data_IF_483610805709
#
_entry.id   IF_483610805709
#
_cell.length_a   1.000
_cell.length_b   1.000
_cell.length_c   1.000
_cell.angle_alpha   90.00
_cell.angle_beta   90.00
_cell.angle_gamma   90.00
#
_symmetry.space_group_name_H-M   'P 1'
#
loop_
_entity.id
_entity.type
_entity.pdbx_description
1 polymer ?
#
# COMPACT_ATOMS: atom_id res chain seq x y z
N UNK A 1 14.48 10.02 -18.29
CA UNK A 1 15.38 9.52 -17.27
C UNK A 1 15.22 8.10 -17.30
N UNK A 2 16.31 7.35 -16.95
CA UNK A 2 16.24 5.99 -17.09
C UNK A 2 15.41 5.14 -16.12
N UNK A 3 15.45 3.95 -15.98
CA UNK A 3 14.47 2.98 -14.75
C UNK A 3 15.51 3.12 -13.71
N UNK A 4 16.79 3.20 -13.99
CA UNK A 4 17.50 3.57 -12.62
C UNK A 4 17.72 4.76 -11.98
N UNK A 5 17.39 5.75 -12.99
CA UNK A 5 17.20 7.06 -12.16
C UNK A 5 15.80 7.19 -10.99
N UNK A 6 15.15 6.61 -11.69
CA UNK A 6 13.16 6.56 -10.78
C UNK A 6 13.69 5.39 -10.31
N UNK A 7 14.18 4.71 -9.97
CA UNK A 7 14.27 3.48 -8.99
C UNK A 7 15.36 4.34 -7.88
N UNK A 8 16.39 5.11 -8.31
CA UNK A 8 16.96 5.41 -7.25
C UNK A 8 16.28 7.26 -6.82
N UNK A 9 14.85 7.75 -7.03
CA UNK A 9 14.37 8.29 -6.39
C UNK A 9 13.22 7.99 -5.74
N UNK A 10 12.87 6.67 -6.11
CA UNK A 10 11.92 6.23 -5.03
C UNK A 10 12.50 5.69 -3.77
N UNK A 11 14.01 4.90 -4.25
CA UNK A 11 15.05 4.77 -2.70
C UNK A 11 15.09 6.31 -1.87
N UNK A 12 15.24 7.04 -2.43
CA UNK A 12 15.25 8.25 -1.57
C UNK A 12 14.21 8.43 -0.55
N UNK A 13 12.92 8.18 -0.48
CA UNK A 13 12.00 8.41 -0.07
C UNK A 13 11.65 6.95 1.03
N UNK A 14 11.73 5.90 -0.01
CA UNK A 14 11.63 4.77 0.29
C UNK A 14 12.92 3.27 0.18
N UNK A 15 13.67 3.96 1.06
CA UNK A 15 14.85 2.76 0.86
C UNK A 15 14.65 1.79 0.81
N UNK A 16 14.90 1.02 -0.52
CA UNK A 16 14.89 -0.55 -0.82
C UNK A 16 15.83 -1.30 -0.30
N UNK A 17 16.75 -1.28 0.66
CA UNK A 17 17.61 -1.89 1.95
C UNK A 17 16.35 -2.16 3.20
N UNK A 18 15.79 -0.93 3.33
CA UNK A 18 14.74 -0.89 4.75
C UNK A 18 13.81 -2.17 4.25
N UNK A 19 13.69 -2.87 3.07
CA UNK A 19 11.93 -3.87 3.37
C UNK A 19 12.82 -4.74 4.06
N UNK A 20 11.21 -5.82 4.85
CA UNK A 20 11.54 -7.01 5.62
C UNK A 20 12.13 -8.11 4.63
N UNK A 21 13.10 -8.74 5.64
CA UNK A 21 13.95 -9.86 4.78
C UNK A 21 13.18 -10.74 4.09
N UNK A 22 12.09 -10.94 4.26
CA UNK A 22 11.48 -12.51 3.63
C UNK A 22 10.73 -11.74 2.06
N UNK A 23 10.88 -10.41 2.10
CA UNK A 23 9.98 -9.20 0.77
C UNK A 23 11.28 -9.50 -0.29
N UNK A 24 10.66 -9.15 -1.60
CA UNK A 24 11.68 -9.01 -2.82
C UNK A 24 11.02 -7.61 -3.20
N UNK A 25 11.75 -6.59 -3.55
CA UNK A 25 11.67 -5.54 -3.93
C UNK A 25 13.20 -4.62 -4.86
N UNK A 26 12.08 -3.74 -5.74
CA UNK A 26 13.74 -3.67 -6.76
C UNK A 26 13.43 -3.50 -7.65
N UNK A 27 14.07 -3.75 -8.84
CA UNK A 27 13.97 -3.50 -10.36
C UNK A 27 13.66 -5.16 -10.24
N UNK A 28 12.77 -5.79 -10.90
CA UNK A 28 12.37 -7.23 -10.92
C UNK A 28 12.30 -7.58 -12.88
N UNK A 29 11.93 -6.51 -13.31
CA UNK A 29 11.94 -7.49 -14.85
C UNK A 29 12.37 -5.95 -15.66
N UNK A 30 13.15 -6.30 -16.51
CA UNK A 30 13.84 -5.00 -17.31
C UNK A 30 14.88 -4.85 -17.53
N UNK A 31 15.50 -4.35 -18.06
CA UNK A 31 17.18 -3.51 -18.10
C UNK A 31 16.93 -1.73 -17.14
N UNK A 32 17.95 -1.94 -16.27
CA UNK A 32 17.61 -0.58 -15.60
C UNK A 32 18.12 0.77 -16.60
N UNK A 33 18.50 0.31 -17.68
CA UNK A 33 19.26 1.97 -18.54
C UNK A 33 18.46 2.24 -19.42
N UNK A 34 16.99 1.43 -19.49
CA UNK A 34 16.29 1.87 -20.93
C UNK A 34 15.57 3.43 -20.16
N UNK A 35 15.80 4.16 -21.11
CA UNK A 35 14.78 5.48 -20.98
C UNK A 35 13.44 5.57 -20.55
N UNK A 36 13.01 6.23 -19.57
CA UNK A 36 11.56 6.07 -19.49
C UNK A 36 10.98 7.65 -19.75
N UNK A 37 9.76 7.55 -20.95
CA UNK A 37 9.36 9.06 -20.78
C UNK A 37 7.72 8.61 -20.24
N UNK A 38 7.38 7.32 -20.05
CA UNK A 38 6.14 7.49 -19.49
C UNK A 38 5.79 5.87 -18.52
N UNK A 39 5.23 6.24 -17.04
CA UNK A 39 5.16 5.37 -16.60
C UNK A 39 4.05 4.95 -15.64
N UNK A 40 3.15 3.33 -15.36
CA UNK A 40 1.82 3.17 -14.85
C UNK A 40 2.35 3.14 -13.64
N UNK A 41 1.23 3.24 -12.60
CA UNK A 41 1.49 2.97 -11.33
C UNK A 41 0.42 2.02 -10.99
N UNK A 42 0.67 0.88 -10.16
CA UNK A 42 -0.68 0.03 -9.93
C UNK A 42 -0.13 -0.58 -8.65
N UNK A 43 -1.16 -1.25 -7.77
CA UNK A 43 -1.04 -2.41 -6.75
C UNK A 43 -0.46 -3.40 -7.33
N UNK A 44 -0.99 -4.02 -8.46
CA UNK A 44 -0.89 -5.83 -8.76
C UNK A 44 -0.45 -5.28 -10.81
N UNK A 45 0.41 -5.90 -10.37
CA UNK A 45 0.88 -6.45 -12.35
C UNK A 45 -0.07 -7.31 -12.48
N UNK A 46 -1.08 -7.51 -13.04
CA UNK A 46 -2.24 -8.32 -13.06
C UNK A 46 -2.03 -8.31 -14.94
N UNK A 47 -3.10 -9.47 -15.67
CA UNK A 47 -2.99 -9.33 -17.09
C UNK A 47 -3.89 -8.00 -18.10
N UNK A 48 -4.87 -7.69 -17.27
CA UNK A 48 -5.21 -6.32 -17.57
C UNK A 48 -4.41 -5.02 -17.26
N UNK A 49 -3.75 -5.01 -16.06
CA UNK A 49 -2.70 -3.71 -15.96
C UNK A 49 -1.84 -3.70 -16.87
N UNK A 50 -1.28 -4.91 -17.38
CA UNK A 50 -0.10 -5.05 -18.10
C UNK A 50 -0.90 -4.47 -19.81
N UNK A 51 -2.23 -4.73 -20.05
CA UNK A 51 -2.87 -4.59 -21.36
C UNK A 51 -2.76 -3.17 -21.37
N UNK A 52 -3.11 -2.52 -20.26
CA UNK A 52 -3.24 -0.68 -20.06
C UNK A 52 -1.91 -0.09 -20.56
N UNK A 53 -0.92 -1.02 -19.90
CA UNK A 53 0.61 -0.53 -19.61
C UNK A 53 0.64 -0.51 -21.51
N UNK A 54 0.47 -1.37 -22.01
CA UNK A 54 0.57 -1.59 -23.67
C UNK A 54 0.51 -0.44 -24.67
N UNK A 55 -1.24 -0.22 -24.00
CA UNK A 55 -1.92 0.49 -24.70
C UNK A 55 -1.58 1.66 -24.94
N UNK A 56 -1.00 2.42 -23.89
CA UNK A 56 -1.04 3.79 -23.57
C UNK A 56 0.99 4.29 -24.23
N UNK A 57 1.31 2.62 -23.98
CA UNK A 57 2.79 2.78 -24.30
C UNK A 57 3.80 3.24 -23.18
N UNK A 58 3.88 2.48 -22.54
CA UNK A 58 4.86 2.73 -21.09
C UNK A 58 6.13 1.94 -21.44
N UNK A 59 7.29 2.53 -20.79
CA UNK A 59 8.34 1.87 -20.78
C UNK A 59 8.57 0.90 -19.27
N UNK A 60 7.45 1.54 -18.43
CA UNK A 60 7.83 1.47 -16.98
C UNK A 60 6.71 0.69 -16.02
N UNK A 61 6.29 -0.08 -15.46
CA UNK A 61 5.25 -0.33 -14.22
C UNK A 61 6.17 -0.05 -13.22
N UNK A 62 5.48 0.73 -12.09
CA UNK A 62 5.85 0.73 -10.63
C UNK A 62 4.49 -0.17 -10.01
N UNK A 63 4.98 -1.25 -9.04
CA UNK A 63 3.72 -2.08 -8.40
C UNK A 63 4.13 -1.68 -7.22
N UNK A 64 3.39 -1.71 -6.17
CA UNK A 64 3.55 -1.72 -4.81
C UNK A 64 3.85 -3.26 -4.75
N UNK A 65 2.84 -4.37 -4.95
CA UNK A 65 3.12 -6.12 -4.73
C UNK A 65 4.28 -6.63 -5.58
N UNK A 66 5.29 -7.41 -4.92
CA UNK A 66 6.45 -7.76 -6.11
C UNK A 66 5.67 -8.49 -7.36
N UNK A 67 5.77 -8.24 -8.35
CA UNK A 67 5.76 -9.62 -9.38
C UNK A 67 6.19 -10.25 -9.38
N UNK A 68 7.28 -10.52 -8.86
CA UNK A 68 8.04 -11.57 -8.43
C UNK A 68 8.42 -12.01 -6.86
N UNK A 69 7.36 -13.11 -6.37
CA UNK A 69 7.55 -12.65 -5.17
C UNK A 69 8.70 -13.57 -4.29
N UNK A 70 8.20 -15.06 -4.96
CA UNK A 70 9.24 -16.32 -4.48
C UNK A 70 10.04 -16.34 -6.23
N UNK A 71 11.56 -16.89 -5.75
CA UNK A 71 12.00 -17.42 -6.92
C UNK A 71 11.44 -18.50 -7.75
N UNK A 72 11.34 -17.58 -8.83
CA UNK A 72 11.21 -18.17 -10.31
C UNK A 72 11.61 -19.59 -10.61
N UNK A 73 11.27 -21.17 -10.70
CA UNK A 73 11.86 -21.92 -11.15
C UNK A 73 11.41 -22.16 -12.77
N UNK A 74 10.14 -21.89 -13.31
CA UNK A 74 10.34 -22.08 -14.87
C UNK A 74 9.68 -20.35 -15.61
N UNK A 75 9.59 -20.33 -16.53
CA UNK A 75 9.15 -19.06 -16.65
C UNK A 75 8.28 -19.24 -18.43
N UNK A 76 6.78 -19.67 -18.59
CA UNK A 76 6.61 -19.87 -19.40
C UNK A 76 5.28 -18.66 -20.08
N UNK A 77 4.43 -19.16 -21.73
CA UNK A 77 3.64 -18.04 -22.19
C UNK A 77 2.52 -17.46 -21.58
N UNK A 78 1.63 -18.15 -19.94
CA UNK A 78 1.03 -18.34 -19.00
C UNK A 78 1.16 -17.17 -17.61
N UNK A 79 2.62 -17.18 -18.13
CA UNK A 79 3.18 -16.03 -17.05
C UNK A 79 3.44 -14.98 -17.31
N UNK A 80 3.15 -14.44 -16.29
CA UNK A 80 3.04 -12.51 -16.31
C UNK A 80 4.62 -12.00 -16.80
N UNK A 81 5.18 -12.60 -16.15
CA UNK A 81 6.77 -12.27 -16.37
C UNK A 81 7.37 -12.80 -17.49
N UNK A 82 6.70 -13.42 -18.46
CA UNK A 82 7.31 -13.85 -19.34
C UNK A 82 6.06 -12.77 -20.75
N UNK A 83 4.89 -12.28 -20.64
CA UNK A 83 4.73 -11.48 -21.45
C UNK A 83 5.10 -9.85 -20.68
N UNK A 84 5.95 -9.85 -19.67
CA UNK A 84 6.55 -8.40 -19.09
C UNK A 84 7.99 -8.15 -20.08
N UNK A 85 8.45 -9.51 -20.45
CA UNK A 85 9.59 -9.41 -20.68
C UNK A 85 9.41 -9.48 -22.44
N UNK A 86 8.58 -10.14 -22.98
CA UNK A 86 8.57 -9.76 -24.24
C UNK A 86 7.63 -8.44 -24.59
N UNK A 87 6.91 -7.74 -23.98
CA UNK A 87 7.29 -6.46 -23.73
C UNK A 87 8.23 -4.95 -24.30
N UNK A 88 8.69 -5.45 -23.93
CA UNK A 88 9.84 -5.02 -23.20
C UNK A 88 10.01 -4.04 -21.90
N UNK A 89 8.40 -4.17 -20.76
CA UNK A 89 8.20 -2.83 -20.08
C UNK A 89 9.10 -3.60 -18.75
N UNK A 90 9.80 -2.71 -18.03
CA UNK A 90 10.28 -2.67 -17.46
C UNK A 90 9.70 -2.62 -16.05
N UNK A 91 9.85 -3.20 -14.64
CA UNK A 91 8.52 -3.47 -13.40
C UNK A 91 9.94 -2.84 -12.22
N UNK A 92 9.56 -2.20 -11.51
CA UNK A 92 10.18 -2.01 -10.44
C UNK A 92 8.79 -2.43 -8.95
N UNK A 93 9.72 -3.12 -8.35
CA UNK A 93 7.98 -3.49 -7.19
C UNK A 93 8.81 -2.72 -5.94
N UNK A 94 8.02 -1.98 -5.10
CA UNK A 94 7.85 -1.19 -3.90
C UNK A 94 7.23 -1.89 -2.54
N UNK A 95 7.20 -2.58 -1.81
CA UNK A 95 6.76 -3.38 -1.23
C UNK A 95 6.78 -2.88 0.13
N UNK A 96 7.05 -3.66 1.13
CA UNK A 96 7.62 -3.40 2.59
C UNK A 96 8.45 -2.36 3.02
N UNK A 97 9.16 -2.23 2.02
CA UNK A 97 9.96 -0.78 1.94
C UNK A 97 9.42 0.60 2.06
N UNK A 98 7.82 0.00 1.00
CA UNK A 98 7.15 1.57 0.89
C UNK A 98 6.15 1.70 2.27
N UNK A 99 5.58 0.28 2.61
CA UNK A 99 4.90 0.85 3.94
C UNK A 99 5.68 1.48 5.28
N UNK A 100 6.59 1.39 5.44
CA UNK A 100 7.36 2.12 6.55
C UNK A 100 7.80 3.40 5.99
N UNK A 101 8.00 3.64 4.49
CA UNK A 101 8.00 5.10 4.13
C UNK A 101 6.82 6.12 4.89
N UNK A 102 8.16 6.96 5.41
CA UNK A 102 7.21 8.62 5.71
C UNK A 102 7.81 9.70 5.74
N UNK A 103 7.63 10.63 4.77
CA UNK A 103 6.22 11.03 4.50
C UNK A 103 6.10 10.16 2.97
N UNK A 104 5.31 10.09 2.39
CA UNK A 104 5.08 9.15 0.98
C UNK A 104 4.89 7.61 0.54
N UNK A 105 4.76 6.89 2.27
CA UNK A 105 4.91 5.49 2.14
C UNK A 105 2.91 5.01 2.26
N UNK A 106 2.46 4.06 2.18
CA UNK A 106 1.37 3.16 1.92
C UNK A 106 0.69 3.91 3.41
N UNK A 107 1.14 3.27 4.41
CA UNK A 107 0.94 3.80 5.69
C UNK A 107 0.28 5.64 5.81
N UNK A 108 1.20 6.19 5.34
CA UNK A 108 1.41 7.88 5.24
C UNK A 108 -0.47 7.87 4.22
N UNK A 109 -0.16 7.43 2.98
CA UNK A 109 -1.21 7.80 2.56
C UNK A 109 -2.80 7.19 2.98
N UNK A 110 -2.87 6.36 3.83
CA UNK A 110 -4.02 5.85 4.34
C UNK A 110 -4.16 6.42 5.59
N UNK A 111 -3.35 7.28 6.48
CA UNK A 111 -3.70 8.30 7.03
C UNK A 111 -4.62 9.26 6.67
N UNK A 112 -3.71 10.22 5.92
CA UNK A 112 -3.84 11.03 5.06
C UNK A 112 -5.41 10.80 4.47
N UNK A 113 -5.85 9.91 4.05
CA UNK A 113 -7.41 9.52 3.60
C UNK A 113 -8.47 9.18 4.35
N UNK A 114 -7.96 8.89 5.38
CA UNK A 114 -8.78 8.69 6.97
C UNK A 114 -8.42 10.03 7.77
N UNK A 115 -7.94 11.30 6.78
CA UNK A 115 -8.23 12.68 7.73
C UNK A 115 -7.27 12.52 9.05
N UNK A 116 -6.78 11.87 9.34
CA UNK A 116 -6.10 11.90 10.54
C UNK A 116 -4.95 12.32 10.24
N UNK A 117 -4.67 13.59 12.03
CA UNK A 117 -3.81 14.90 12.03
C UNK A 117 -2.98 14.37 12.89
N UNK A 118 -1.66 14.94 13.12
CA UNK A 118 -0.64 14.67 13.98
C UNK A 118 0.16 13.15 13.94
N UNK A 119 0.30 12.72 12.37
CA UNK A 119 0.93 11.52 12.39
C UNK A 119 2.02 11.00 12.66
N UNK A 120 1.88 10.26 13.98
CA UNK A 120 3.34 9.79 14.10
C UNK A 120 3.60 8.46 13.82
N UNK A 121 4.71 7.80 13.72
CA UNK A 121 5.03 6.13 13.95
C UNK A 121 5.03 5.83 15.79
N UNK A 122 4.69 4.75 15.28
CA UNK A 122 4.24 3.93 17.00
C UNK A 122 5.05 2.85 17.26
N UNK A 123 5.25 2.14 16.07
CA UNK A 123 5.98 0.95 16.33
C UNK A 123 7.08 0.15 15.37
N UNK A 124 7.95 0.03 15.96
CA UNK A 124 9.20 -0.06 15.21
C UNK A 124 9.22 -1.38 14.40
N UNK A 125 9.59 -1.42 13.20
CA UNK A 125 10.18 -3.08 12.50
C UNK A 125 11.70 -2.54 11.72
N UNK A 126 12.59 -3.00 12.27
CA UNK A 126 13.65 -2.63 11.94
C UNK A 126 14.13 -0.80 12.43
N UNK A 127 14.87 -0.42 11.78
CA UNK A 127 14.66 0.85 11.73
C UNK A 127 13.99 1.96 11.53
N UNK A 128 12.99 1.90 10.89
CA UNK A 128 11.33 2.22 10.53
C UNK A 128 10.36 2.11 11.20
N UNK A 129 9.45 2.98 10.97
CA UNK A 129 8.16 2.45 11.67
C UNK A 129 6.96 1.76 11.19
N UNK A 130 6.31 0.80 11.26
CA UNK A 130 5.16 0.20 10.30
C UNK A 130 4.26 0.48 10.90
N UNK A 131 3.80 0.80 11.99
CA UNK A 131 2.47 1.40 11.97
C UNK A 131 2.34 2.93 12.47
N UNK A 132 1.27 3.24 11.84
CA UNK A 132 1.49 5.10 12.42
C UNK A 132 0.06 5.64 12.89
N UNK A 133 -0.22 6.24 13.64
CA UNK A 133 -0.90 6.18 14.78
C UNK A 133 -1.11 7.97 14.32
N UNK A 134 -2.83 8.74 14.00
CA UNK A 134 -3.12 9.86 14.41
C UNK A 134 -4.39 10.05 14.69
N UNK A 135 -5.17 11.76 14.91
CA UNK A 135 -5.82 12.12 15.80
C UNK A 135 -7.45 12.34 14.73
N UNK A 136 -8.15 12.03 14.38
CA UNK A 136 -9.48 12.10 14.19
C UNK A 136 -9.44 13.78 14.33
N UNK A 137 -9.83 14.84 13.43
CA UNK A 137 -9.82 16.45 13.64
C UNK A 137 -11.19 16.25 15.00
N UNK A 138 -12.09 15.23 14.82
CA UNK A 138 -13.48 15.64 16.20
C UNK A 138 -13.47 14.34 16.67
N UNK A 139 -13.93 13.23 17.76
CA UNK A 139 -14.44 12.64 18.40
C UNK A 139 -15.68 11.90 17.36
N UNK A 140 -15.60 10.91 17.41
CA UNK A 140 -16.55 9.61 16.44
C UNK A 140 -16.70 8.81 17.30
N UNK A 141 -18.26 8.52 17.12
CA UNK A 141 -18.58 7.05 17.33
C UNK A 141 -18.30 5.50 16.79
N UNK A 142 -18.00 4.15 17.11
CA UNK A 142 -17.49 3.39 16.28
C UNK A 142 -18.35 3.26 14.90
N UNK A 143 -19.64 3.37 14.97
CA UNK A 143 -20.16 3.44 14.02
C UNK A 143 -20.50 4.53 12.95
N UNK A 144 -20.03 5.84 13.65
CA UNK A 144 -19.71 6.86 12.43
C UNK A 144 -18.64 6.92 12.23
N UNK A 145 -17.42 6.49 12.98
CA UNK A 145 -15.84 5.95 11.78
C UNK A 145 -15.87 4.68 10.86
N UNK A 146 -16.81 3.93 11.14
CA UNK A 146 -16.96 2.82 10.30
C UNK A 146 -17.56 3.63 9.13
N UNK A 147 -18.69 4.69 8.99
CA UNK A 147 -19.41 4.59 8.32
C UNK A 147 -18.14 5.68 6.99
N UNK A 148 -17.14 6.51 7.86
CA UNK A 148 -16.31 7.32 7.57
C UNK A 148 -15.25 6.98 6.78
N UNK A 149 -14.35 5.56 6.92
CA UNK A 149 -13.85 4.57 6.52
C UNK A 149 -14.48 4.11 5.17
N UNK A 150 -15.74 3.82 5.41
CA UNK A 150 -16.13 3.23 4.06
C UNK A 150 -16.56 4.45 2.77
N UNK A 151 -16.72 5.82 3.28
CA UNK A 151 -16.50 7.06 2.37
C UNK A 151 -15.24 7.07 2.17
N UNK A 152 -14.60 7.48 3.11
CA UNK A 152 -12.86 7.59 3.08
C UNK A 152 -11.98 6.81 1.35
N UNK A 153 -12.69 5.52 1.91
CA UNK A 153 -12.22 3.62 0.93
C UNK A 153 -12.80 3.74 -0.26
N UNK A 154 -14.11 4.40 -0.23
CA UNK A 154 -14.88 4.06 -1.71
C UNK A 154 -15.55 2.58 -0.97
N UNK A 155 -16.00 2.36 -0.14
CA UNK A 155 -16.29 0.76 0.03
C UNK A 155 -18.42 0.45 0.45
N UNK A 156 -18.57 -0.56 0.34
CA UNK A 156 -20.03 -0.92 0.59
C UNK A 156 -19.94 -1.32 1.71
N UNK A 157 -18.61 -2.19 2.69
CA UNK A 157 -18.91 -2.49 4.06
C UNK A 157 -17.51 -2.47 3.98
N UNK A 158 -17.91 -2.32 5.67
CA UNK A 158 -16.17 -2.45 6.66
C UNK A 158 -16.64 -3.45 8.11
N UNK A 159 -15.96 -4.62 7.87
CA UNK A 159 -16.29 -4.98 9.55
C UNK A 159 -15.62 -4.58 10.53
N UNK A 160 -16.13 -4.50 11.43
CA UNK A 160 -14.85 -4.19 12.61
C UNK A 160 -15.73 -5.15 14.07
N UNK A 161 -15.15 -4.72 15.17
CA UNK A 161 -15.20 -5.93 16.60
C UNK A 161 -16.65 -5.06 17.34
N UNK A 162 -17.01 -5.81 17.87
CA UNK A 162 -17.75 -5.09 18.56
C UNK A 162 -17.95 -4.62 19.44
N UNK A 163 -17.18 -3.16 19.47
CA UNK A 163 -17.18 -2.06 20.43
C UNK A 163 -17.81 -1.31 20.46
N UNK A 164 -18.08 -0.63 21.37
CA UNK A 164 -18.92 0.38 21.02
C UNK A 164 -18.05 1.71 22.23
N UNK A 165 -17.59 2.74 21.54
CA UNK A 165 -16.49 3.64 22.79
C UNK A 165 -16.60 5.02 21.38
N UNK A 166 -16.50 6.37 21.87
CA UNK A 166 -15.92 7.45 21.31
C UNK A 166 -14.24 6.78 20.91
N UNK A 167 -14.10 7.11 19.58
CA UNK A 167 -12.82 7.15 19.23
C UNK A 167 -12.31 8.61 18.95
N UNK A 168 -10.78 8.71 19.44
CA UNK A 168 -9.42 10.15 18.92
C UNK A 168 -9.00 9.47 18.38
N UNK A 169 -7.89 8.72 18.61
CA UNK A 169 -6.62 8.08 18.36
C UNK A 169 -7.19 7.00 17.34
N UNK A 170 -6.45 6.84 16.33
CA UNK A 170 -6.26 5.52 15.25
C UNK A 170 -5.19 5.33 15.20
N UNK A 171 -4.62 3.86 15.03
CA UNK A 171 -3.86 3.11 14.40
C UNK A 171 -4.19 3.10 12.62
N UNK A 172 -3.15 2.75 12.13
CA UNK A 172 -3.15 2.06 10.94
C UNK A 172 -2.13 1.20 10.46
N UNK A 173 -2.75 0.06 9.54
CA UNK A 173 -1.21 -0.73 8.77
C UNK A 173 -2.02 -0.95 7.52
N UNK A 174 -1.73 -0.89 6.52
CA UNK A 174 -2.19 -1.51 5.02
C UNK A 174 -2.27 -2.42 5.24
N UNK A 175 -2.87 -3.51 3.92
CA UNK A 175 -3.01 -4.89 3.81
C UNK A 175 -2.95 -5.77 4.82
N UNK A 176 -2.25 -6.91 5.64
CA UNK A 176 -2.22 -7.56 6.41
C UNK A 176 -1.54 -7.33 7.59
N UNK A 177 -1.90 -6.25 7.97
CA UNK A 177 -1.58 -5.95 9.28
C UNK A 177 -2.02 -6.35 10.44
N UNK A 178 -2.98 -7.19 10.91
CA UNK A 178 -4.02 -7.17 12.13
C UNK A 178 -2.85 -8.02 12.79
N UNK A 179 -1.76 -8.46 12.94
CA UNK A 179 -0.77 -8.82 14.19
C UNK A 179 -0.12 -7.52 14.87
N UNK A 180 -0.53 -6.19 14.68
CA UNK A 180 -0.07 -5.34 14.91
C UNK A 180 -0.87 -4.46 16.09
N UNK A 181 -2.08 -4.91 15.67
CA UNK A 181 -3.25 -4.00 16.60
C UNK A 181 -3.74 -4.12 18.22
N UNK A 182 -2.74 -5.26 18.48
CA UNK A 182 -3.08 -5.09 20.63
C UNK A 182 -1.67 -4.12 20.62
N UNK A 183 -0.09 -4.12 19.95
CA UNK A 183 0.55 -3.43 20.18
C UNK A 183 0.27 -2.04 19.72
N UNK A 184 -0.47 -1.20 19.04
CA UNK A 184 -0.82 -0.48 18.66
C UNK A 184 -1.78 -0.08 19.83
N UNK A 185 -2.73 -0.20 20.25
CA UNK A 185 -3.34 -0.18 21.63
C UNK A 185 -2.77 -0.01 22.37
N UNK A 186 -1.82 -0.80 23.02
CA UNK A 186 -0.55 -0.18 23.88
C UNK A 186 0.05 1.15 23.94
N UNK A 187 -0.42 1.71 22.76
CA UNK A 187 0.45 2.37 22.53
C UNK A 187 -0.37 3.77 22.43
N UNK A 188 -1.59 3.49 22.90
CA UNK A 188 -2.91 4.50 23.45
C UNK A 188 -3.46 4.33 21.44
N UNK A 189 -3.61 3.85 21.10
CA UNK A 189 -4.90 3.66 19.98
C UNK A 189 -6.07 3.71 20.09
N UNK A 190 -7.37 4.20 20.13
CA UNK A 190 -8.89 3.63 20.69
C UNK A 190 -9.05 2.87 19.49
N UNK A 191 -8.90 2.97 18.13
CA UNK A 191 -8.79 2.19 16.83
C UNK A 191 -7.74 1.57 16.36
N UNK A 192 -8.09 0.49 15.17
CA UNK A 192 -6.69 -0.11 14.49
C UNK A 192 -7.67 -0.08 12.94
N UNK A 193 -6.66 0.44 11.90
CA UNK A 193 -7.66 0.05 10.73
C UNK A 193 -6.39 -0.85 9.80
N UNK A 194 -6.65 -2.10 9.58
CA UNK A 194 -6.03 -2.55 8.23
C UNK A 194 -6.56 -3.19 7.23
N UNK A 195 -5.95 -4.09 6.27
CA UNK A 195 -6.77 -4.89 5.27
C UNK A 195 -7.28 -6.27 5.46
N UNK A 196 -6.51 -7.00 6.34
CA UNK A 196 -6.66 -8.15 6.73
C UNK A 196 -6.43 -8.36 8.46
N UNK A 197 -7.75 -9.48 8.98
CA UNK A 197 -7.54 -9.63 9.86
C UNK A 197 -7.61 -11.01 9.79
N UNK A 198 -6.67 -12.13 11.31
CA UNK A 198 -7.09 -13.45 11.56
C UNK A 198 -8.18 -13.21 12.63
N UNK A 199 -9.17 -14.72 12.79
CA UNK A 199 -9.89 -14.80 13.53
C UNK A 199 -9.47 -14.53 15.00
N UNK A 200 -7.79 -15.10 15.44
CA UNK A 200 -8.18 -14.93 16.65
C UNK A 200 -7.45 -13.58 17.27
N UNK A 201 -6.73 -12.75 16.12
CA UNK A 201 -6.70 -11.18 16.07
C UNK A 201 -7.78 -10.08 16.86
N UNK A 202 -8.98 -10.51 15.80
CA UNK A 202 -10.31 -10.16 16.12
C UNK A 202 -10.69 -10.43 17.30
N UNK A 203 -10.67 -11.75 18.04
CA UNK A 203 -10.96 -12.07 19.22
C UNK A 203 -10.44 -11.23 20.81
N UNK A 204 -8.74 -11.72 20.25
CA UNK A 204 -8.01 -10.54 21.20
C UNK A 204 -8.28 -9.21 21.02
N UNK A 205 -8.49 -8.45 20.31
CA UNK A 205 -8.81 -6.61 19.80
C UNK A 205 -10.38 -6.43 20.57
N UNK A 206 -11.03 -7.63 19.99
CA UNK A 206 -12.73 -7.08 21.10
C UNK A 206 -12.51 -7.21 22.78
N UNK A 207 -11.54 -8.07 23.26
CA UNK A 207 -11.80 -8.61 24.27
C UNK A 207 -10.55 -7.45 25.09
N UNK A 208 -9.64 -6.51 24.25
CA UNK A 208 -9.31 -5.42 25.08
C UNK A 208 -9.80 -4.21 24.63
N UNK A 209 -11.15 -4.25 24.01
CA UNK A 209 -12.04 -2.99 23.84
C UNK A 209 -11.36 -2.51 22.69
N UNK A 210 -10.47 -2.72 21.96
CA UNK A 210 -10.15 -2.15 20.79
C UNK A 210 -10.95 -2.37 19.11
N UNK A 211 -11.69 -0.89 19.25
CA UNK A 211 -12.23 -0.71 17.85
C UNK A 211 -11.85 -1.44 16.62
N UNK A 212 -11.30 -2.25 16.07
CA UNK A 212 -10.52 -3.01 15.11
C UNK A 212 -11.00 -2.81 13.68
N UNK A 213 -10.80 -2.60 12.49
CA UNK A 213 -11.71 -2.41 11.64
C UNK A 213 -11.39 -3.17 10.47
N UNK A 214 -11.72 -4.19 9.54
CA UNK A 214 -11.30 -4.73 8.65
C UNK A 214 -11.25 -4.29 7.06
N UNK A 215 -10.65 -3.30 6.54
CA UNK A 215 -10.80 -2.88 5.48
C UNK A 215 -10.76 -2.69 4.22
N UNK A 216 -10.52 -4.21 4.09
CA UNK A 216 -9.54 -4.86 3.11
C UNK A 216 -8.30 -4.67 2.48
N UNK A 217 -7.47 -5.44 2.00
CA UNK A 217 -6.18 -5.19 1.45
C UNK A 217 -5.89 -4.30 0.31
N UNK A 218 -6.65 -4.50 -0.42
CA UNK A 218 -6.73 -3.38 -1.25
C UNK A 218 -7.16 -2.01 -1.36
N UNK A 219 -8.03 -1.95 -0.64
CA UNK A 219 -8.46 -0.62 -0.50
C UNK A 219 -7.56 -0.16 0.77
N UNK A 220 -6.94 -0.58 1.29
CA UNK A 220 -6.02 0.14 2.29
C UNK A 220 -4.77 0.71 2.09
N UNK A 221 -4.51 -0.07 1.23
CA UNK A 221 -2.89 0.14 0.21
C UNK A 221 -3.32 0.83 -0.94
N UNK A 222 -4.56 0.98 -1.84
CA UNK A 222 -4.76 1.79 -2.80
C UNK A 222 -4.39 3.19 -2.71
N UNK A 223 -4.69 3.82 -2.04
CA UNK A 223 -4.12 5.40 -1.36
C UNK A 223 -2.98 5.50 -2.05
N UNK A 224 -1.77 4.87 -1.88
CA UNK A 224 -0.10 5.36 -1.78
C UNK A 224 0.20 6.20 -3.82
N UNK A 225 -0.63 4.92 -4.38
CA UNK A 225 -0.71 5.17 -6.00
C UNK A 225 -0.63 6.91 -5.96
N UNK A 226 -1.44 7.71 -5.81
CA UNK A 226 -1.80 9.11 -6.15
C UNK A 226 -0.80 9.81 -4.87
N UNK A 227 -0.28 9.37 -3.91
CA UNK A 227 0.57 9.52 -3.08
C UNK A 227 2.15 9.95 -3.75
N UNK A 228 2.45 8.40 -4.25
CA UNK A 228 3.91 7.88 -4.53
C UNK A 228 3.98 9.33 -6.01
N UNK A 229 2.67 9.05 -6.99
CA UNK A 229 2.80 10.30 -8.26
C UNK A 229 2.90 11.52 -7.82
N UNK A 230 2.25 12.37 -6.61
CA UNK A 230 2.70 13.14 -6.36
C UNK A 230 3.92 13.60 -6.34
N UNK A 231 4.41 12.49 -5.46
CA UNK A 231 6.08 12.94 -5.25
C UNK A 231 7.03 12.78 -6.66
N UNK A 232 6.70 11.56 -7.28
CA UNK A 232 7.53 11.03 -8.82
C UNK A 232 7.40 12.16 -9.76
N UNK A 233 6.38 12.91 -9.81
CA UNK A 233 6.02 13.96 -10.51
C UNK A 233 6.72 15.15 -10.03
N UNK A 234 7.75 15.81 -8.84
CA UNK A 234 8.39 16.15 -9.03
C UNK A 234 9.56 16.31 -9.09
N UNK A 235 10.09 15.02 -8.61
CA UNK A 235 10.99 14.13 -8.53
C UNK A 235 12.22 13.82 -9.64
N UNK A 236 10.82 13.50 -10.81
CA UNK A 236 11.61 13.11 -12.30
C UNK A 236 10.99 13.70 -13.38
N UNK A 237 11.07 14.79 -12.95
CA UNK A 237 10.69 16.16 -14.64
C UNK A 237 10.85 15.20 -15.49
N UNK A 238 9.95 15.52 -16.58
CA UNK A 238 10.16 15.03 -18.19
C UNK A 238 9.16 13.13 -18.06
N UNK A 239 8.94 12.87 -16.98
CA UNK A 239 8.30 11.49 -17.26
C UNK A 239 7.25 11.63 -16.53
N UNK A 240 6.29 11.22 -17.25
CA UNK A 240 4.58 11.32 -17.40
C UNK A 240 4.12 9.94 -16.29
N UNK A 241 3.42 9.81 -15.03
CA UNK A 241 3.62 9.35 -14.25
C UNK A 241 1.63 9.08 -14.25
N UNK A 242 1.30 8.09 -14.75
CA UNK A 242 -0.42 7.19 -15.16
C UNK A 242 -0.64 6.38 -14.00
N UNK A 243 -1.79 6.44 -13.02
CA UNK A 243 -2.46 5.65 -12.19
C UNK A 243 -3.22 4.82 -12.54
N UNK A 244 -3.27 3.51 -12.86
CA UNK A 244 -3.56 2.89 -13.38
C UNK A 244 -4.94 2.83 -13.35
N UNK A 245 -5.56 3.10 -14.32
CA UNK A 245 -7.33 2.61 -14.56
C UNK A 245 -8.27 1.48 -14.77
N UNK A 246 -7.48 0.52 -15.15
CA UNK A 246 -7.62 -1.05 -15.82
C UNK A 246 -7.69 -1.76 -14.26
N UNK A 247 -6.93 -1.76 -13.45
CA UNK A 247 -7.00 -1.84 -11.74
C UNK A 247 -8.08 -2.45 -11.04
N UNK A 248 -8.78 -3.30 -10.24
CA UNK A 248 -9.85 -3.54 -9.92
C UNK A 248 -9.41 -4.64 -8.51
N UNK A 249 -10.26 -4.26 -7.54
CA UNK A 249 -9.93 -5.15 -6.25
C UNK A 249 -10.32 -6.97 -6.16
N UNK A 250 -9.17 -7.55 -6.38
CA UNK A 250 -9.67 -9.16 -6.47
C UNK A 250 -10.51 -9.78 -5.95
N UNK A 251 -11.19 -8.95 -5.08
CA UNK A 251 -12.58 -9.53 -4.31
C UNK A 251 -13.59 -9.05 -4.90
N UNK A 252 -14.74 -8.80 -4.99
CA UNK A 252 -15.74 -8.08 -4.58
C UNK A 252 -16.98 -8.35 -3.53
N UNK A 253 -17.46 -7.35 -2.43
CA UNK A 253 -18.73 -7.54 -1.99
C UNK A 253 -20.06 -7.48 -2.42
N UNK A 254 -20.96 -8.45 -2.64
CA UNK A 254 -22.03 -8.62 -3.09
C UNK A 254 -23.37 -8.69 -2.16
#
# INVERSE_FOLDING_TARGET
MTVREIYDAIDRIAPFQTAMDFDNVGILVGDENVDVTKTLLCLDVTPRVLHEAKSIGVELIISHHPVIFNPLRTVRPQNIIYALVQSGIAVISAHTNLDMAYPYGVNDALCRKLGLQNVCGILKEGETDIAYMGELPEEMTTEDFAAHIKEALGLSAVRCTAVSKMLRTVAVVGGAGGDYALAAQAKGADAFVTGEVKHHEVIAAQQAGLALYEAGHYHTELPYRERLKAYLDTACPGVEFIVSESERPPMETL
#
